data_IF_062295153732
#
_entry.id   IF_062295153732
#
_cell.length_a   1.000
_cell.length_b   1.000
_cell.length_c   1.000
_cell.angle_alpha   90.00
_cell.angle_beta   90.00
_cell.angle_gamma   90.00
#
_symmetry.space_group_name_H-M   'P 1'
#
loop_
_entity.id
_entity.type
_entity.pdbx_description
1 polymer ?
#
# COMPACT_ATOMS: atom_id res chain seq x y z
N UNK A 1 -7.92 -19.73 27.00
CA UNK A 1 -8.16 -20.17 26.10
C UNK A 1 -7.36 -20.34 25.01
N UNK A 2 -6.46 -21.25 24.32
CA UNK A 2 -5.25 -21.50 23.32
C UNK A 2 -5.80 -20.97 22.12
N UNK A 3 -5.03 -19.64 21.66
CA UNK A 3 -5.47 -18.45 20.72
C UNK A 3 -4.54 -19.54 19.74
N UNK A 4 -5.25 -20.04 18.74
CA UNK A 4 -4.87 -20.91 17.54
C UNK A 4 -4.17 -19.46 16.78
N UNK A 5 -3.01 -19.73 16.19
CA UNK A 5 -2.71 -18.88 15.26
C UNK A 5 -1.82 -19.58 14.24
N UNK A 6 -2.55 -19.74 13.50
CA UNK A 6 -2.24 -20.43 12.04
C UNK A 6 -1.04 -19.20 11.52
N UNK A 7 0.51 -19.81 11.20
CA UNK A 7 1.34 -19.07 10.25
C UNK A 7 1.07 -19.98 8.93
N UNK A 8 0.67 -19.05 7.93
CA UNK A 8 0.74 -19.50 6.93
C UNK A 8 2.57 -19.26 6.18
N UNK A 9 3.24 -20.34 6.30
CA UNK A 9 4.56 -20.52 5.24
C UNK A 9 3.66 -21.45 4.26
N UNK A 10 3.67 -20.78 3.08
CA UNK A 10 2.70 -21.61 2.19
C UNK A 10 1.46 -21.84 2.14
N UNK A 11 0.34 -20.70 0.71
CA UNK A 11 -0.96 -21.42 0.95
C UNK A 11 -1.32 -22.50 1.38
N UNK A 12 -2.67 -22.48 2.68
CA UNK A 12 -3.18 -23.36 2.76
C UNK A 12 -4.17 -22.55 3.88
N UNK A 13 -5.09 -21.01 3.04
CA UNK A 13 -6.50 -21.95 3.48
C UNK A 13 -7.31 -20.43 2.33
N UNK A 14 -7.39 -21.15 1.21
CA UNK A 14 -8.44 -20.16 0.61
C UNK A 14 -9.71 -21.11 0.29
N UNK A 15 -11.20 -20.55 0.34
CA UNK A 15 -12.03 -21.59 0.22
C UNK A 15 -12.22 -22.17 -0.76
N UNK A 16 -12.55 -23.38 -0.84
CA UNK A 16 -12.67 -24.43 -0.89
C UNK A 16 -11.71 -25.44 -1.99
N UNK A 17 -10.32 -25.05 -2.08
CA UNK A 17 -9.05 -26.08 -2.43
C UNK A 17 -8.09 -26.03 -1.33
N UNK A 18 -8.17 -27.58 -0.93
CA UNK A 18 -7.18 -28.31 -0.05
C UNK A 18 -5.72 -28.39 -0.89
N UNK A 19 -5.32 -27.55 -0.82
CA UNK A 19 -3.64 -27.58 -1.80
C UNK A 19 -3.05 -28.97 -1.05
N UNK A 20 -2.35 -29.60 -1.80
CA UNK A 20 -1.63 -31.20 -1.07
C UNK A 20 -0.43 -30.14 -1.27
N UNK A 21 0.60 -31.30 -0.29
CA UNK A 21 2.27 -30.79 -0.52
C UNK A 21 3.15 -30.87 -1.30
N UNK A 22 2.25 -32.05 -2.65
CA UNK A 22 3.17 -32.38 -3.34
C UNK A 22 2.81 -31.51 -4.61
N UNK A 23 2.21 -30.13 -4.63
CA UNK A 23 1.95 -29.17 -5.33
C UNK A 23 3.38 -28.39 -5.48
N UNK A 24 4.02 -28.72 -4.70
CA UNK A 24 5.65 -27.61 -4.23
C UNK A 24 6.78 -28.25 -4.85
N UNK A 25 6.60 -29.63 -5.01
CA UNK A 25 7.66 -30.25 -5.74
C UNK A 25 8.11 -30.10 -7.43
N UNK A 26 7.52 -29.17 -7.87
CA UNK A 26 7.77 -28.58 -8.93
C UNK A 26 8.13 -27.11 -9.60
N UNK A 27 9.76 -27.56 -9.62
CA UNK A 27 10.04 -25.28 -9.80
C UNK A 27 9.51 -25.38 -11.00
N UNK A 28 8.34 -24.45 -11.05
CA UNK A 28 7.63 -23.43 -11.99
C UNK A 28 8.68 -22.48 -12.40
N UNK A 29 9.45 -21.95 -11.70
CA UNK A 29 10.10 -20.91 -11.86
C UNK A 29 11.55 -20.66 -10.81
N UNK A 30 12.35 -20.31 -12.47
CA UNK A 30 14.14 -19.99 -11.63
C UNK A 30 14.35 -18.59 -10.67
N UNK A 31 13.08 -18.20 -10.03
CA UNK A 31 13.17 -17.18 -9.27
C UNK A 31 12.05 -17.43 -8.15
N UNK A 32 12.61 -17.50 -6.97
CA UNK A 32 12.29 -17.43 -5.83
C UNK A 32 11.00 -16.50 -5.22
N UNK A 33 9.86 -16.86 -4.36
CA UNK A 33 9.08 -15.63 -3.99
C UNK A 33 10.10 -14.93 -2.99
N UNK A 34 10.23 -13.53 -2.67
CA UNK A 34 10.73 -13.10 -1.62
C UNK A 34 10.26 -11.72 -1.41
N UNK A 35 10.01 -11.64 0.29
CA UNK A 35 9.19 -10.60 1.22
C UNK A 35 9.92 -9.19 1.46
N UNK A 36 9.70 -8.24 0.42
CA UNK A 36 10.33 -6.91 0.65
C UNK A 36 8.85 -5.61 1.08
N UNK A 37 9.23 -5.07 1.73
CA UNK A 37 8.76 -4.06 2.57
C UNK A 37 8.91 -3.08 1.41
N UNK A 38 7.85 -2.27 1.15
CA UNK A 38 7.45 -1.35 -0.18
C UNK A 38 8.82 -0.28 0.44
N UNK A 39 8.90 0.24 1.24
CA UNK A 39 10.04 1.22 1.73
C UNK A 39 11.55 0.75 1.27
N UNK A 40 11.65 -0.18 1.56
CA UNK A 40 12.86 -1.17 1.06
C UNK A 40 13.09 -1.10 -0.34
N UNK A 41 12.12 -1.54 -1.16
CA UNK A 41 11.75 -1.98 -2.57
C UNK A 41 12.20 -0.54 -3.57
N UNK A 42 11.56 0.39 -2.77
CA UNK A 42 11.15 1.92 -3.55
C UNK A 42 12.85 2.40 -3.66
N UNK A 43 13.56 2.40 -2.45
CA UNK A 43 14.99 2.73 -2.06
C UNK A 43 15.76 2.36 -3.65
N UNK A 44 15.51 0.68 -3.31
CA UNK A 44 16.27 0.17 -4.35
C UNK A 44 15.73 0.45 -6.18
N UNK A 45 14.79 0.48 -6.15
CA UNK A 45 14.68 1.57 -7.48
C UNK A 45 15.08 2.61 -7.75
N UNK A 46 14.88 3.53 -6.78
CA UNK A 46 15.28 4.63 -6.95
C UNK A 46 17.08 4.54 -7.29
N UNK A 47 17.71 3.63 -6.55
CA UNK A 47 19.32 3.07 -6.87
C UNK A 47 19.94 3.23 -8.28
N UNK A 48 18.67 2.08 -8.36
CA UNK A 48 18.42 1.50 -9.92
C UNK A 48 18.72 2.36 -11.31
N UNK A 49 18.02 3.44 -11.10
CA UNK A 49 17.55 4.46 -11.82
C UNK A 49 18.37 5.82 -11.82
N UNK A 50 19.35 6.19 -10.81
CA UNK A 50 20.21 6.84 -10.90
C UNK A 50 21.33 6.17 -11.91
N UNK A 51 21.74 4.74 -11.59
CA UNK A 51 22.84 3.78 -12.02
C UNK A 51 22.44 3.74 -13.34
N UNK A 52 21.32 4.07 -13.94
CA UNK A 52 20.87 4.03 -15.44
C UNK A 52 20.70 5.13 -16.20
N UNK A 53 21.04 6.76 -15.42
CA UNK A 53 21.12 8.03 -15.75
C UNK A 53 20.62 9.14 -15.39
N UNK A 54 19.34 8.55 -14.70
CA UNK A 54 18.57 9.01 -13.81
C UNK A 54 18.50 10.37 -12.92
N UNK A 55 17.86 11.52 -12.76
CA UNK A 55 18.56 12.39 -11.84
C UNK A 55 16.87 12.77 -11.17
N UNK A 56 17.07 12.69 -9.93
CA UNK A 56 16.08 13.01 -9.12
C UNK A 56 15.97 14.68 -9.06
N UNK A 57 15.03 15.80 -9.57
CA UNK A 57 15.52 17.18 -9.54
C UNK A 57 14.56 17.79 -8.32
N UNK A 58 14.99 18.63 -7.86
CA UNK A 58 13.85 19.82 -7.00
C UNK A 58 13.01 20.72 -8.00
N UNK A 59 12.01 20.91 -7.54
CA UNK A 59 11.28 21.92 -8.06
C UNK A 59 11.90 23.60 -8.68
N UNK A 60 12.77 23.72 -8.00
CA UNK A 60 13.73 24.98 -8.02
C UNK A 60 14.19 24.84 -8.94
N UNK A 61 15.14 23.50 -9.32
CA UNK A 61 15.57 23.69 -11.00
C UNK A 61 14.75 24.05 -11.94
N UNK A 62 14.64 25.71 -12.15
CA UNK A 62 14.24 26.23 -14.34
C UNK A 62 15.28 25.94 -15.11
N UNK A 63 14.10 25.20 -15.68
CA UNK A 63 15.04 25.82 -17.65
C UNK A 63 16.39 25.72 -18.12
N UNK A 64 15.75 24.90 -18.82
CA UNK A 64 17.08 24.81 -20.05
C UNK A 64 17.35 23.64 -21.12
N UNK A 65 16.92 22.13 -20.08
CA UNK A 65 17.21 20.43 -20.58
C UNK A 65 15.76 19.88 -20.94
N UNK A 66 16.49 19.02 -21.91
CA UNK A 66 15.87 17.95 -22.76
C UNK A 66 15.11 16.83 -21.04
N UNK A 67 14.62 17.25 -21.09
CA UNK A 67 13.53 16.34 -19.72
C UNK A 67 13.65 14.74 -19.45
N UNK A 68 14.63 14.19 -20.50
CA UNK A 68 15.20 13.04 -20.40
C UNK A 68 15.43 12.58 -18.68
N UNK A 69 14.84 11.88 -18.32
CA UNK A 69 15.70 10.88 -17.48
C UNK A 69 15.93 11.45 -15.90
N UNK A 70 14.44 12.82 -16.49
CA UNK A 70 14.18 13.33 -15.02
C UNK A 70 13.52 12.69 -14.09
N UNK A 71 13.37 12.74 -12.78
CA UNK A 71 12.27 12.30 -11.49
C UNK A 71 11.93 13.94 -10.87
N UNK A 72 10.74 14.39 -11.50
CA UNK A 72 10.73 15.45 -10.79
C UNK A 72 9.58 15.81 -9.38
N UNK A 73 9.96 15.53 -8.53
CA UNK A 73 9.40 15.26 -7.01
C UNK A 73 8.46 16.50 -6.71
N UNK A 74 7.56 15.99 -6.41
CA UNK A 74 6.56 17.32 -5.50
C UNK A 74 5.51 18.04 -7.23
N UNK A 75 5.67 17.36 -7.65
CA UNK A 75 4.93 17.94 -9.14
C UNK A 75 3.46 16.79 -9.11
N UNK A 76 2.39 17.95 -8.97
CA UNK A 76 0.85 17.27 -9.67
C UNK A 76 0.76 17.46 -10.52
N UNK A 77 -0.10 16.01 -11.00
CA UNK A 77 -0.61 16.35 -12.75
C UNK A 77 -2.11 16.84 -12.49
N UNK A 78 -2.38 18.09 -13.23
CA UNK A 78 -3.78 19.12 -12.88
C UNK A 78 -4.72 18.85 -14.17
N UNK A 79 -4.08 18.77 -15.51
CA UNK A 79 -4.50 18.41 -16.51
C UNK A 79 -3.70 17.61 -18.13
N UNK A 80 -4.79 17.21 -18.78
CA UNK A 80 -4.58 16.11 -19.81
C UNK A 80 -4.93 16.72 -21.09
N UNK A 81 -4.44 17.24 -22.01
CA UNK A 81 -4.92 17.47 -23.23
C UNK A 81 -4.21 17.12 -24.67
N UNK A 82 -5.05 16.38 -25.04
CA UNK A 82 -4.42 15.48 -26.17
C UNK A 82 -4.11 17.32 -27.46
N UNK A 83 -3.40 16.86 -28.24
CA UNK A 83 -2.83 17.71 -29.71
C UNK A 83 -2.50 16.50 -30.94
N UNK A 84 -2.40 17.20 -32.19
CA UNK A 84 -1.81 16.81 -33.28
C UNK A 84 -0.52 15.41 -32.92
N UNK A 85 0.51 15.97 -32.43
CA UNK A 85 1.61 15.50 -32.01
C UNK A 85 1.67 14.69 -30.82
N UNK A 86 0.73 15.01 -29.85
CA UNK A 86 0.81 14.17 -28.75
C UNK A 86 -0.11 14.77 -27.10
N UNK A 87 0.77 14.67 -26.22
CA UNK A 87 0.02 15.10 -25.07
C UNK A 87 0.49 16.54 -24.34
N UNK A 88 -0.25 17.33 -24.24
CA UNK A 88 0.40 18.93 -23.76
C UNK A 88 -0.54 18.33 -22.21
N UNK A 89 0.52 18.08 -21.11
CA UNK A 89 0.32 17.89 -19.49
C UNK A 89 0.57 18.92 -18.81
N UNK A 90 -0.55 19.76 -17.71
CA UNK A 90 -0.10 20.76 -16.92
C UNK A 90 0.13 19.66 -15.57
N UNK A 91 1.05 20.54 -14.85
CA UNK A 91 1.86 20.31 -13.55
C UNK A 91 1.41 21.23 -12.38
N UNK A 92 1.37 20.86 -11.52
CA UNK A 92 1.38 22.05 -10.63
C UNK A 92 2.52 21.75 -8.98
N UNK A 93 2.85 22.83 -8.49
CA UNK A 93 4.47 22.74 -7.82
C UNK A 93 4.21 23.49 -6.73
N UNK A 94 4.81 23.25 -5.47
CA UNK A 94 5.04 24.40 -4.59
C UNK A 94 6.70 24.89 -4.83
N UNK A 95 6.94 26.17 -5.21
CA UNK A 95 8.13 26.70 -5.13
C UNK A 95 7.63 28.15 -4.08
N UNK A 96 8.94 28.73 -3.19
CA UNK A 96 9.04 29.60 -2.43
C UNK A 96 7.61 29.67 -1.20
N UNK A 97 6.67 28.52 -1.46
CA UNK A 97 5.76 29.16 -0.66
C UNK A 97 4.31 29.13 -1.44
N UNK A 98 4.92 29.38 -3.07
CA UNK A 98 3.77 30.06 -3.94
C UNK A 98 3.54 28.13 -4.72
N UNK A 99 2.39 28.58 -5.46
CA UNK A 99 1.63 27.15 -6.37
C UNK A 99 2.17 28.14 -7.46
N UNK A 100 3.11 27.13 -8.27
CA UNK A 100 3.58 27.60 -9.92
C UNK A 100 2.85 26.63 -10.46
N UNK A 101 2.85 26.73 -12.21
CA UNK A 101 2.28 25.41 -13.13
C UNK A 101 3.36 25.46 -14.32
N UNK A 102 3.60 24.44 -14.58
CA UNK A 102 4.47 24.04 -15.88
C UNK A 102 3.91 22.93 -16.70
N UNK A 103 4.05 22.99 -17.46
CA UNK A 103 3.39 22.38 -19.08
C UNK A 103 4.60 21.54 -19.65
N UNK A 104 4.01 19.98 -19.98
CA UNK A 104 5.20 18.72 -20.29
C UNK A 104 4.17 19.01 -21.96
N UNK A 105 5.27 18.77 -22.93
CA UNK A 105 4.50 17.77 -24.00
C UNK A 105 4.85 16.36 -24.29
N UNK A 106 4.31 15.81 -24.45
CA UNK A 106 5.04 13.83 -24.71
C UNK A 106 4.12 13.05 -25.53
N UNK A 107 4.82 12.12 -26.17
CA UNK A 107 4.00 11.36 -26.77
C UNK A 107 3.27 10.46 -26.48
N UNK A 108 3.52 9.76 -25.09
CA UNK A 108 2.52 8.86 -24.17
C UNK A 108 2.77 9.28 -22.71
N UNK A 109 1.64 9.37 -22.46
CA UNK A 109 1.87 9.62 -20.30
C UNK A 109 1.20 8.03 -19.92
N UNK A 110 1.76 7.76 -18.76
CA UNK A 110 1.46 6.45 -17.77
C UNK A 110 0.95 6.74 -16.51
N UNK A 111 -0.10 7.09 -16.25
CA UNK A 111 -0.57 6.74 -15.28
C UNK A 111 -0.59 5.87 -14.15
N UNK A 112 0.85 6.24 -13.57
CA UNK A 112 0.82 4.95 -12.43
C UNK A 112 0.67 6.35 -11.01
N UNK A 113 -0.43 6.65 -10.72
CA UNK A 113 -0.60 7.79 -9.81
C UNK A 113 -1.18 7.02 -8.46
N UNK A 114 -1.34 5.82 -8.20
CA UNK A 114 -2.02 5.26 -7.36
C UNK A 114 -3.62 5.35 -7.41
N UNK A 115 -4.29 4.25 -6.48
CA UNK A 115 -5.52 4.07 -6.49
C UNK A 115 -6.35 5.34 -6.70
N UNK A 116 -6.37 6.73 -6.46
CA UNK A 116 -6.73 7.75 -6.61
C UNK A 116 -6.67 8.14 -7.40
N UNK A 117 -5.81 7.87 -8.60
CA UNK A 117 -5.24 8.46 -9.78
C UNK A 117 -6.26 9.47 -10.42
N UNK A 118 -5.87 10.84 -10.28
CA UNK A 118 -6.42 11.79 -11.02
C UNK A 118 -6.20 11.36 -12.48
N UNK A 119 -5.22 11.51 -12.96
CA UNK A 119 -4.77 11.02 -14.62
C UNK A 119 -6.14 9.89 -15.06
N UNK A 120 -6.47 9.09 -14.59
CA UNK A 120 -7.91 8.30 -14.58
C UNK A 120 -8.81 9.44 -14.74
N UNK A 121 -9.52 10.18 -14.14
CA UNK A 121 -10.18 11.18 -13.52
C UNK A 121 -10.37 12.14 -14.82
N UNK A 122 -9.20 12.77 -14.88
CA UNK A 122 -8.69 13.61 -16.23
C UNK A 122 -8.91 13.32 -17.48
N UNK A 123 -8.67 11.81 -17.81
CA UNK A 123 -9.39 10.98 -18.76
C UNK A 123 -10.56 10.39 -19.10
N UNK A 124 -11.20 10.50 -18.07
CA UNK A 124 -13.04 10.42 -17.61
C UNK A 124 -12.82 8.77 -17.67
N UNK A 125 -11.94 7.88 -17.35
CA UNK A 125 -12.07 6.81 -17.25
C UNK A 125 -12.76 6.09 -15.70
N UNK A 126 -13.69 5.45 -15.64
CA UNK A 126 -14.66 5.27 -14.71
C UNK A 126 -13.85 3.66 -13.75
N UNK A 127 -14.34 3.47 -12.87
CA UNK A 127 -13.70 1.87 -12.35
C UNK A 127 -15.51 1.41 -12.16
N UNK A 128 -15.33 -0.16 -12.84
CA UNK A 128 -16.10 -0.89 -12.59
C UNK A 128 -15.93 -1.85 -11.37
N UNK A 129 -16.81 -2.46 -10.85
CA UNK A 129 -16.71 -3.61 -9.51
C UNK A 129 -17.32 -3.02 -8.60
N UNK A 130 -16.73 -3.32 -7.35
CA UNK A 130 -17.29 -3.46 -6.05
C UNK A 130 -17.27 -2.44 -4.87
N UNK A 131 -17.60 -1.41 -4.80
CA UNK A 131 -17.14 -0.73 -3.71
C UNK A 131 -17.02 -0.26 -2.28
N UNK A 132 -16.47 0.00 -1.36
CA UNK A 132 -16.77 -0.17 -0.12
C UNK A 132 -16.87 -1.60 0.81
N UNK A 133 -16.25 -2.72 0.10
CA UNK A 133 -16.50 -4.25 0.73
C UNK A 133 -16.39 -4.20 2.05
N UNK A 134 -15.30 -3.43 2.83
CA UNK A 134 -15.24 -3.53 3.97
C UNK A 134 -13.71 -2.22 4.33
N UNK A 135 -14.16 -1.84 5.88
CA UNK A 135 -13.70 -0.84 6.38
C UNK A 135 -12.53 -1.69 7.35
N UNK A 136 -11.00 -1.29 7.47
CA UNK A 136 -10.12 -1.69 8.26
C UNK A 136 -9.90 -0.85 9.00
N UNK A 137 -8.80 -0.79 10.13
CA UNK A 137 -7.30 -0.19 9.83
C UNK A 137 -6.44 -1.38 10.27
N UNK A 138 -5.42 -0.60 9.63
CA UNK A 138 -3.84 -0.99 9.64
C UNK A 138 -3.23 0.06 10.78
N UNK A 139 -2.95 -1.23 12.07
CA UNK A 139 -1.88 -1.24 12.91
C UNK A 139 -0.35 -1.12 12.51
N UNK A 140 0.16 -0.35 12.52
CA UNK A 140 1.70 -0.54 12.59
C UNK A 140 2.36 -0.59 13.83
N UNK A 141 3.27 -1.32 13.85
CA UNK A 141 3.34 -2.00 15.68
C UNK A 141 4.78 -2.13 15.51
N UNK A 142 5.87 -1.77 16.43
CA UNK A 142 6.89 -2.88 16.78
C UNK A 142 6.34 -3.85 18.27
N UNK A 143 7.38 -5.08 18.24
CA UNK A 143 8.01 -5.67 19.84
C UNK A 143 8.43 -7.20 18.89
N UNK A 144 9.78 -6.93 19.80
CA UNK A 144 10.86 -7.61 20.13
C UNK A 144 10.59 -8.79 19.99
N UNK A 145 9.73 -9.00 21.37
CA UNK A 145 9.39 -10.34 22.22
C UNK A 145 8.65 -11.15 21.41
N UNK A 146 7.17 -10.37 20.77
CA UNK A 146 6.52 -11.37 19.59
C UNK A 146 7.46 -11.78 18.42
N UNK A 147 8.42 -10.84 18.03
CA UNK A 147 9.16 -11.23 16.61
C UNK A 147 10.07 -12.33 16.87
N UNK A 148 10.97 -12.65 18.17
CA UNK A 148 11.55 -13.42 18.58
C UNK A 148 10.84 -15.09 19.01
N UNK A 149 9.34 -14.68 19.56
CA UNK A 149 8.89 -16.34 19.75
C UNK A 149 8.33 -16.21 18.35
N UNK A 150 7.79 -15.71 17.73
CA UNK A 150 7.31 -16.30 15.98
C UNK A 150 8.43 -16.29 15.42
N UNK A 151 9.41 -15.93 15.55
CA UNK A 151 10.82 -16.55 14.78
C UNK A 151 11.14 -18.01 14.71
N UNK A 152 11.25 -18.41 16.45
CA UNK A 152 11.61 -19.43 16.61
C UNK A 152 10.73 -20.54 16.78
N UNK A 153 9.04 -20.45 17.57
CA UNK A 153 8.18 -21.11 17.34
C UNK A 153 7.37 -21.57 16.48
N UNK A 154 7.27 -20.70 15.09
CA UNK A 154 5.75 -20.33 14.28
C UNK A 154 5.87 -19.49 13.43
N UNK A 155 7.11 -19.17 12.46
CA UNK A 155 7.48 -18.39 11.76
C UNK A 155 6.32 -18.72 10.69
N UNK A 156 6.26 -17.24 10.24
CA UNK A 156 4.97 -17.06 9.23
C UNK A 156 5.10 -15.33 9.10
N UNK A 157 4.60 -15.24 7.82
CA UNK A 157 4.42 -14.22 7.09
C UNK A 157 2.89 -13.75 7.68
N UNK A 158 2.18 -14.51 7.46
CA UNK A 158 0.69 -14.08 7.57
C UNK A 158 0.08 -14.44 8.68
N UNK A 159 -0.18 -14.29 10.05
CA UNK A 159 -1.16 -15.12 11.16
C UNK A 159 -2.36 -14.22 10.85
N UNK A 160 -3.58 -15.82 10.59
CA UNK A 160 -5.18 -15.41 10.79
C UNK A 160 -5.52 -15.55 12.02
N UNK A 161 -5.95 -14.49 12.40
CA UNK A 161 -6.46 -14.82 14.10
C UNK A 161 -7.50 -14.60 14.10
N UNK A 162 -8.37 -15.63 14.73
CA UNK A 162 -9.89 -15.61 14.94
C UNK A 162 -10.17 -15.78 16.15
N UNK A 163 -10.37 -15.09 17.38
CA UNK A 163 -10.54 -15.31 18.58
C UNK A 163 -12.02 -14.66 18.97
N UNK A 164 -12.69 -15.29 20.44
CA UNK A 164 -13.81 -14.94 20.36
C UNK A 164 -14.06 -13.09 20.90
N UNK A 165 -12.56 -12.51 21.18
CA UNK A 165 -12.26 -11.19 21.67
C UNK A 165 -12.01 -9.94 20.64
N UNK A 166 -11.25 -10.69 19.52
CA UNK A 166 -11.08 -10.07 18.61
C UNK A 166 -10.53 -11.24 17.23
N UNK A 167 -10.69 -10.17 15.72
CA UNK A 167 -10.64 -11.05 14.93
C UNK A 167 -9.20 -9.96 14.28
N UNK A 168 -8.11 -10.87 13.40
CA UNK A 168 -7.54 -9.73 12.55
C UNK A 168 -6.32 -10.33 11.95
N UNK A 169 -5.59 -9.82 10.93
CA UNK A 169 -5.02 -10.18 10.21
C UNK A 169 -3.50 -9.85 10.62
N UNK A 170 -2.35 -10.56 11.51
CA UNK A 170 -1.36 -9.67 11.31
C UNK A 170 -0.43 -10.34 10.44
N UNK A 171 0.57 -9.08 9.78
CA UNK A 171 1.39 -9.18 8.93
C UNK A 171 2.71 -8.79 9.95
N UNK A 172 3.87 -10.09 9.64
CA UNK A 172 5.25 -10.07 9.68
C UNK A 172 5.87 -9.25 9.08
N UNK A 173 6.63 -8.22 8.92
CA UNK A 173 7.79 -7.37 8.35
C UNK A 173 8.49 -7.86 8.35
N UNK A 174 9.14 -7.79 9.46
CA UNK A 174 10.42 -8.00 9.99
C UNK A 174 10.53 -8.98 11.62
N UNK A 175 10.62 -10.27 11.79
CA UNK A 175 10.63 -10.74 12.19
C UNK A 175 11.90 -10.27 13.79
N UNK A 176 13.13 -9.87 12.72
CA UNK A 176 14.20 -10.07 13.44
C UNK A 176 13.95 -8.59 13.93
N UNK A 177 13.81 -7.39 13.89
CA UNK A 177 13.39 -6.34 14.04
C UNK A 177 12.05 -5.99 14.64
N UNK A 178 11.18 -7.30 14.95
CA UNK A 178 9.62 -7.55 15.67
C UNK A 178 8.88 -6.08 14.70
N UNK A 179 9.32 -5.97 13.62
CA UNK A 179 8.15 -5.41 13.08
C UNK A 179 7.01 -5.60 12.37
N UNK A 180 5.83 -5.01 12.59
CA UNK A 180 4.42 -5.65 11.94
C UNK A 180 3.44 -5.14 11.95
N UNK A 181 2.49 -5.40 10.44
CA UNK A 181 1.09 -4.68 10.84
C UNK A 181 0.07 -5.92 10.99
N UNK A 182 -0.66 -4.92 11.58
CA UNK A 182 -2.04 -5.60 12.23
C UNK A 182 -3.52 -5.02 11.40
N UNK A 183 -4.13 -5.93 11.12
CA UNK A 183 -5.26 -5.46 10.06
C UNK A 183 -6.58 -6.00 10.72
N UNK A 184 -7.55 -4.69 11.10
CA UNK A 184 -8.73 -5.68 12.12
C UNK A 184 -9.84 -4.12 11.02
N UNK A 185 -11.12 -5.11 11.70
CA UNK A 185 -12.67 -3.93 11.37
C UNK A 185 -12.06 -2.84 12.31
N UNK A 186 -12.79 -1.85 11.37
CA UNK A 186 -12.69 -0.61 12.10
C UNK A 186 -13.77 -1.23 13.49
N UNK A 187 -15.06 -1.83 12.95
CA UNK A 187 -15.83 -1.80 14.31
C UNK A 187 -15.17 -2.31 15.32
N UNK A 188 -14.46 -3.43 15.72
CA UNK A 188 -13.67 -3.73 16.52
C UNK A 188 -13.08 -3.33 17.58
N UNK A 189 -12.88 -1.66 17.08
CA UNK A 189 -11.73 -0.70 17.62
C UNK A 189 -12.76 0.01 18.11
N UNK A 190 -14.16 -0.28 18.61
CA UNK A 190 -15.21 0.87 19.14
C UNK A 190 -15.16 2.17 19.26
N UNK A 191 -14.76 2.75 18.18
CA UNK A 191 -14.38 4.33 17.77
C UNK A 191 -15.07 5.10 16.81
N UNK A 192 -15.86 5.65 17.22
CA UNK A 192 -16.99 6.40 16.20
C UNK A 192 -16.04 5.97 14.61
N UNK A 193 -16.94 6.19 14.02
CA UNK A 193 -16.46 6.14 12.08
C UNK A 193 -15.71 6.96 11.79
N UNK A 194 -13.91 6.45 11.49
CA UNK A 194 -13.17 7.45 10.82
C UNK A 194 -13.00 7.68 9.40
N UNK A 195 -12.90 8.21 8.58
CA UNK A 195 -13.52 7.93 7.22
C UNK A 195 -11.89 8.00 7.15
N UNK A 196 -11.56 7.40 5.85
CA UNK A 196 -10.33 7.30 5.06
C UNK A 196 -9.36 7.97 5.10
N UNK A 197 -10.27 9.11 5.05
CA UNK A 197 -9.90 10.35 4.60
C UNK A 197 -9.47 11.60 5.61
N UNK A 198 -9.81 11.24 6.20
CA UNK A 198 -9.16 11.95 8.06
C UNK A 198 -7.61 11.22 8.46
N UNK A 199 -6.81 12.47 8.16
CA UNK A 199 -5.50 12.45 8.68
C UNK A 199 -5.60 12.00 10.75
N UNK A 200 -4.33 11.32 11.10
CA UNK A 200 -4.32 11.17 12.19
C UNK A 200 -3.75 12.76 13.00
N UNK A 201 -3.55 14.03 12.29
CA UNK A 201 -3.15 15.41 12.33
C UNK A 201 -4.15 16.07 12.65
N UNK A 202 -5.79 15.12 12.55
CA UNK A 202 -6.96 15.88 12.81
C UNK A 202 -7.56 15.46 14.43
N UNK A 203 -6.96 14.62 15.25
CA UNK A 203 -7.32 14.09 16.14
C UNK A 203 -6.44 15.27 17.27
N UNK A 204 -7.51 15.32 18.30
CA UNK A 204 -7.00 15.84 20.05
C UNK A 204 -5.85 14.51 19.91
N UNK A 205 -5.30 15.35 21.11
CA UNK A 205 -4.10 14.19 21.64
C UNK A 205 -4.51 13.38 22.73
N UNK A 206 -5.53 13.74 23.02
CA UNK A 206 -6.88 12.68 23.67
C UNK A 206 -6.89 11.59 22.57
N UNK A 207 -7.78 12.16 21.64
CA UNK A 207 -8.08 10.84 20.99
C UNK A 207 -7.13 9.51 20.67
N UNK A 208 -5.93 10.60 20.06
CA UNK A 208 -4.60 9.81 19.53
C UNK A 208 -4.37 8.45 20.98
N UNK A 209 -4.34 9.23 21.88
CA UNK A 209 -3.52 8.49 23.03
C UNK A 209 -4.63 7.33 23.37
N UNK A 210 -6.24 8.24 23.69
CA UNK A 210 -7.37 6.74 24.04
C UNK A 210 -7.03 5.25 22.44
N UNK A 211 -7.02 5.91 21.34
CA UNK A 211 -6.61 4.83 20.05
C UNK A 211 -5.43 4.24 20.29
N UNK A 212 -4.52 4.53 20.71
CA UNK A 212 -3.37 3.88 20.79
C UNK A 212 -3.43 3.17 22.14
N UNK A 213 -3.51 3.44 22.93
CA UNK A 213 -4.48 2.05 24.35
C UNK A 213 -5.47 1.36 23.84
N UNK A 214 -6.17 1.46 22.95
CA UNK A 214 -7.34 0.68 22.12
C UNK A 214 -6.45 -0.44 21.22
N UNK A 215 -5.57 0.16 20.54
CA UNK A 215 -4.72 -0.97 19.55
C UNK A 215 -3.98 -1.51 20.07
N UNK A 216 -3.33 -1.08 21.11
CA UNK A 216 -2.55 -2.17 22.03
C UNK A 216 -3.42 -3.26 22.87
N UNK A 217 -4.65 -3.29 23.65
CA UNK A 217 -5.64 -3.88 23.99
C UNK A 217 -5.30 -4.80 23.00
N UNK A 218 -6.33 -4.81 21.82
CA UNK A 218 -6.49 -5.44 20.79
C UNK A 218 -5.32 -6.21 20.35
N UNK A 219 -4.18 -5.70 20.45
CA UNK A 219 -2.87 -6.48 19.99
C UNK A 219 -2.50 -7.61 20.85
N UNK A 220 -2.66 -7.07 22.35
CA UNK A 220 -2.38 -8.09 23.20
C UNK A 220 -3.88 -9.39 23.09
N UNK A 221 -5.12 -9.08 22.78
CA UNK A 221 -5.98 -9.91 22.41
C UNK A 221 -5.93 -10.70 21.62
N UNK A 222 -5.43 -10.83 20.66
CA UNK A 222 -4.82 -11.28 19.24
C UNK A 222 -3.79 -11.80 19.30
N UNK A 223 -3.16 -11.58 20.51
CA UNK A 223 -1.82 -12.26 20.50
C UNK A 223 -1.89 -13.10 21.75
N UNK A 224 -2.55 -12.98 22.59
CA UNK A 224 -3.27 -14.35 23.76
C UNK A 224 -2.30 -14.27 25.08
N UNK A 225 -1.39 -13.14 24.48
CA UNK A 225 -0.66 -13.18 26.23
C UNK A 225 -0.15 -11.64 26.83
N UNK A 226 0.76 -11.09 27.66
CA UNK A 226 0.56 -10.01 28.35
C UNK A 226 2.48 -9.90 27.31
N UNK A 227 2.07 -8.93 26.29
CA UNK A 227 3.39 -8.26 25.70
C UNK A 227 3.50 -7.06 26.70
N UNK A 228 4.90 -7.00 26.78
CA UNK A 228 5.53 -5.71 27.19
C UNK A 228 6.65 -4.55 26.66
N UNK A 229 6.74 -4.40 25.31
CA UNK A 229 7.21 -4.41 24.63
C UNK A 229 6.81 -3.73 23.71
N UNK A 230 5.12 -3.71 23.76
CA UNK A 230 4.79 -2.80 21.80
C UNK A 230 4.85 -1.86 21.73
N UNK A 231 5.04 -1.56 20.43
CA UNK A 231 5.29 0.21 20.40
C UNK A 231 3.93 0.66 19.06
N UNK A 232 3.34 1.10 19.13
CA UNK A 232 2.34 1.73 17.95
C UNK A 232 2.90 2.63 17.29
N UNK A 233 3.31 2.79 15.90
CA UNK A 233 3.79 3.90 15.31
C UNK A 233 3.35 4.36 14.25
N UNK A 234 2.14 4.05 13.85
CA UNK A 234 0.76 4.54 13.10
C UNK A 234 -0.10 3.76 13.08
N UNK A 235 -1.56 4.67 12.55
CA UNK A 235 -2.52 3.94 12.79
C UNK A 235 -3.57 4.26 11.38
N UNK A 236 -3.91 3.88 10.16
CA UNK A 236 -4.29 3.82 9.32
C UNK A 236 -5.73 3.25 8.79
N UNK A 237 -6.47 3.83 8.83
CA UNK A 237 -7.58 3.43 8.19
C UNK A 237 -7.49 3.36 6.58
N UNK A 238 -8.28 2.19 6.10
CA UNK A 238 -8.64 2.13 4.56
C UNK A 238 -9.75 1.00 4.36
N UNK A 239 -10.26 1.50 2.74
CA UNK A 239 -11.35 1.01 2.41
C UNK A 239 -10.93 -0.31 1.56
N UNK A 240 -10.93 -1.35 1.37
CA UNK A 240 -11.36 -2.26 0.45
C UNK A 240 -11.89 -2.36 -0.83
N UNK A 241 -11.56 -2.34 -1.85
CA UNK A 241 -12.14 -1.85 -3.05
C UNK A 241 -11.81 -3.18 -4.13
N UNK A 242 -13.00 -3.65 -4.85
CA UNK A 242 -12.62 -4.57 -5.49
C UNK A 242 -12.68 -4.16 -7.08
N UNK A 243 -12.49 -3.41 -8.10
CA UNK A 243 -12.51 -2.71 -8.68
C UNK A 243 -11.59 -2.30 -9.95
N UNK A 244 -11.55 -2.51 -11.18
CA UNK A 244 -10.53 -2.10 -12.55
C UNK A 244 -11.23 -1.36 -13.29
N UNK A 245 -10.42 -0.63 -13.93
CA UNK A 245 -10.34 0.49 -15.02
C UNK A 245 -11.77 -0.03 -15.96
N UNK A 246 -12.73 0.60 -16.33
CA UNK A 246 -13.39 0.48 -17.55
C UNK A 246 -12.82 0.15 -18.82
N UNK A 247 -11.37 1.31 -18.54
CA UNK A 247 -10.22 0.84 -20.07
C UNK A 247 -8.83 1.00 -19.56
N UNK A 248 -8.08 0.48 -19.94
CA UNK A 248 -6.69 0.61 -19.18
C UNK A 248 -5.96 1.80 -20.67
N UNK A 249 -6.16 2.24 -21.59
CA UNK A 249 -5.87 2.86 -22.94
C UNK A 249 -6.91 4.14 -22.93
N UNK A 250 -6.69 5.39 -23.86
CA UNK A 250 -7.33 6.42 -23.77
C UNK A 250 -6.55 7.22 -24.89
N UNK A 251 -6.85 8.60 -25.60
CA UNK A 251 -6.28 8.98 -26.76
C UNK A 251 -5.41 8.64 -27.53
N UNK A 252 -6.29 7.51 -28.08
CA UNK A 252 -5.38 6.87 -29.62
C UNK A 252 -4.14 6.32 -28.60
N UNK A 253 -4.14 5.62 -27.41
CA UNK A 253 -3.17 4.41 -27.16
C UNK A 253 -1.99 5.52 -26.59
N UNK A 254 -2.23 7.08 -26.23
CA UNK A 254 -1.51 8.01 -25.54
C UNK A 254 -1.50 7.89 -24.34
N UNK A 255 -2.67 7.46 -23.56
CA UNK A 255 -3.04 7.67 -22.50
C UNK A 255 -2.61 6.52 -21.48
N UNK A 256 -2.04 5.81 -20.88
CA UNK A 256 -1.55 4.23 -20.61
C UNK A 256 -1.92 4.03 -18.87
N UNK A 257 -2.64 3.10 -17.99
CA UNK A 257 -3.21 3.70 -16.69
C UNK A 257 -2.24 2.02 -16.66
N UNK A 258 -1.61 1.99 -15.43
CA UNK A 258 -1.20 0.80 -14.76
C UNK A 258 -1.27 0.51 -12.67
N UNK A 259 -1.07 -0.75 -12.58
CA UNK A 259 -0.77 -0.21 -11.19
C UNK A 259 -2.48 -0.02 -10.81
N UNK A 260 -2.11 0.49 -9.12
CA UNK A 260 -3.58 0.83 -8.56
C UNK A 260 -4.43 2.25 -8.85
N UNK A 261 -3.69 2.74 -10.04
CA UNK A 261 -4.15 3.49 -11.02
C UNK A 261 -5.40 2.76 -12.22
N UNK A 262 -5.16 1.68 -12.32
CA UNK A 262 -5.95 0.45 -13.52
C UNK A 262 -6.44 -0.11 -12.81
N UNK A 263 -6.52 -0.71 -11.59
CA UNK A 263 -6.88 -1.54 -10.64
C UNK A 263 -6.90 -1.63 -9.43
N UNK A 264 -7.79 -2.08 -8.34
CA UNK A 264 -7.91 -1.97 -6.75
C UNK A 264 -8.22 -3.35 -6.38
N UNK A 265 -7.59 -3.92 -5.64
CA UNK A 265 -7.89 -5.27 -5.12
C UNK A 265 -7.80 -5.34 -3.52
N UNK A 266 -8.75 -6.22 -3.06
CA UNK A 266 -8.46 -6.71 -1.81
C UNK A 266 -7.30 -7.10 -1.73
N UNK A 267 -6.19 -6.97 -0.65
CA UNK A 267 -4.74 -7.55 -0.17
C UNK A 267 -4.73 -8.55 0.18
N UNK A 268 -6.05 -9.79 0.28
CA UNK A 268 -5.55 -10.95 -0.05
C UNK A 268 -4.81 -11.92 -1.05
N UNK A 269 -4.02 -12.44 -1.01
CA UNK A 269 -3.03 -13.06 -1.97
C UNK A 269 -1.64 -11.95 -2.29
N UNK A 270 -1.71 -10.69 -1.88
CA UNK A 270 -0.46 -9.86 -2.07
C UNK A 270 -0.82 -9.04 -3.66
N UNK A 271 -2.04 -9.46 -4.56
CA UNK A 271 -2.02 -9.28 -6.27
C UNK A 271 -2.04 -8.07 -6.16
N UNK A 272 -2.24 -7.45 -5.63
CA UNK A 272 -2.35 -5.55 -6.30
C UNK A 272 -0.25 -5.18 -6.78
N UNK A 273 0.81 -5.90 -6.01
CA UNK A 273 1.88 -4.72 -6.49
C UNK A 273 2.64 -5.95 -7.56
N UNK A 274 2.00 -7.23 -7.51
CA UNK A 274 2.34 -8.03 -8.69
C UNK A 274 1.82 -7.65 -10.50
N UNK A 275 0.93 -6.84 -10.57
CA UNK A 275 0.02 -6.51 -11.70
C UNK A 275 0.74 -4.31 -11.92
#
# INVERSE_FOLDING_TARGET
>A
MPVSLYGLWSAKMFFGFVIFPTDFDKIVSPISVAHFSQYKLMNLLLERLEKLGFSVCSPSETEGSIWNRKILMGHECISIHPTNEGLKVGTSYLKEGEMEEREFHCSILVGSDGARSTVRKLVDIDMKGERNLQTLVSVHFLSKDLGQYLLHERPGMLFFIFNPDAIGVLVAHDLDQGEFVLQVEQLMLNIPYYSPQQKIEDFSFKDMFNLIQVCEQIILKLVGWKLVDVQVLDIKPWVMHAEVAEKYVSHNNRVILVGDAAHRFPPAGGFGKYF
#
